data_IF_871262917564
#
_entry.id   IF_871262917564
#
_cell.length_a   1.000
_cell.length_b   1.000
_cell.length_c   1.000
_cell.angle_alpha   90.00
_cell.angle_beta   90.00
_cell.angle_gamma   90.00
#
_symmetry.space_group_name_H-M   'P 1'
#
loop_
_entity.id
_entity.type
_entity.pdbx_description
1 polymer ?
#
# COMPACT_ATOMS: atom_id res chain seq x y z
N UNK A 1 20.94 -8.70 -6.30
CA UNK A 1 19.96 -8.34 -5.48
C UNK A 1 19.53 -7.15 -4.97
N UNK A 2 20.55 -7.21 -4.13
CA UNK A 2 20.49 -5.77 -3.31
C UNK A 2 20.29 -4.89 -3.95
N UNK A 3 21.19 -4.11 -5.03
CA UNK A 3 21.14 -3.18 -5.79
C UNK A 3 19.91 -3.02 -7.05
N UNK A 4 19.66 -4.29 -7.05
CA UNK A 4 18.25 -4.12 -7.73
C UNK A 4 16.51 -3.23 -7.15
N UNK A 5 16.42 -4.12 -6.14
CA UNK A 5 15.77 -4.14 -4.68
C UNK A 5 15.83 -2.40 -4.38
N UNK A 6 17.62 -1.97 -4.07
CA UNK A 6 17.52 -0.53 -3.71
C UNK A 6 17.15 0.70 -5.03
N UNK A 7 17.38 0.39 -5.91
CA UNK A 7 16.71 0.99 -7.18
C UNK A 7 14.63 1.05 -7.03
N UNK A 8 14.35 0.00 -6.89
CA UNK A 8 13.09 0.51 -6.16
C UNK A 8 12.88 1.11 -4.79
N UNK A 9 13.35 1.55 -3.72
CA UNK A 9 13.70 2.05 -2.69
C UNK A 9 13.75 3.83 -3.16
N UNK A 10 14.47 3.64 -3.86
CA UNK A 10 15.37 5.00 -4.55
C UNK A 10 14.15 5.51 -5.53
N UNK A 11 13.57 4.84 -6.38
CA UNK A 11 12.38 5.26 -6.77
C UNK A 11 10.84 5.57 -6.17
N UNK A 12 10.64 4.44 -4.94
CA UNK A 12 9.86 4.72 -4.08
C UNK A 12 10.29 6.32 -3.26
N UNK A 13 11.28 6.59 -2.70
CA UNK A 13 11.82 7.51 -1.99
C UNK A 13 11.62 8.91 -3.08
N UNK A 14 12.01 9.03 -4.46
CA UNK A 14 11.89 9.92 -5.08
C UNK A 14 10.21 10.33 -5.65
N UNK A 15 9.35 9.80 -5.96
CA UNK A 15 8.22 9.28 -6.13
C UNK A 15 6.90 9.65 -4.84
N UNK A 16 7.38 9.95 -3.39
CA UNK A 16 6.87 10.59 -2.46
C UNK A 16 6.83 12.32 -2.48
N UNK A 17 5.08 12.11 -2.39
CA UNK A 17 4.89 13.81 -2.17
C UNK A 17 4.47 13.73 -1.05
N UNK A 18 4.66 14.45 0.30
CA UNK A 18 3.88 14.45 1.26
C UNK A 18 3.92 13.32 2.11
N UNK A 19 5.21 12.57 2.26
CA UNK A 19 4.47 11.22 2.93
C UNK A 19 3.36 10.64 2.13
N UNK A 20 3.03 10.92 0.84
CA UNK A 20 1.96 9.65 0.69
C UNK A 20 2.53 9.34 -0.67
N UNK A 21 2.17 8.32 -1.68
CA UNK A 21 2.56 8.19 -2.88
C UNK A 21 1.22 7.80 -4.05
N UNK A 22 1.23 8.10 -5.21
CA UNK A 22 0.04 8.30 -5.80
C UNK A 22 0.24 6.39 -6.32
N UNK A 23 -1.14 6.10 -6.80
CA UNK A 23 -1.19 4.64 -6.78
C UNK A 23 -0.15 4.45 -8.28
N UNK A 24 -0.53 5.13 -8.94
CA UNK A 24 0.52 4.84 -10.29
C UNK A 24 2.07 4.87 -10.20
N UNK A 25 2.75 5.40 -9.20
CA UNK A 25 4.10 5.13 -9.09
C UNK A 25 4.15 3.97 -7.98
N UNK A 26 3.22 3.68 -7.11
CA UNK A 26 3.56 2.52 -6.58
C UNK A 26 2.93 1.39 -7.06
N UNK A 27 2.22 1.38 -8.46
CA UNK A 27 2.39 0.27 -9.26
C UNK A 27 3.47 -0.16 -9.77
N UNK A 28 3.86 1.13 -10.77
CA UNK A 28 5.14 1.07 -11.40
C UNK A 28 6.51 0.59 -10.02
N UNK A 29 6.31 0.27 -9.04
CA UNK A 29 7.51 0.20 -8.38
C UNK A 29 7.26 -1.24 -8.08
N UNK A 30 5.82 -1.89 -7.90
CA UNK A 30 5.58 -3.54 -7.89
C UNK A 30 6.21 -3.94 -9.24
N UNK A 31 5.91 -3.44 -10.66
CA UNK A 31 5.88 -3.63 -11.97
C UNK A 31 7.82 -3.41 -12.64
N UNK A 32 8.07 -2.48 -11.40
CA UNK A 32 9.85 -2.57 -11.35
C UNK A 32 10.48 -4.00 -10.79
N UNK A 33 9.79 -4.50 -9.67
CA UNK A 33 10.65 -5.61 -8.86
C UNK A 33 10.15 -6.91 -10.04
N UNK A 34 9.58 -7.07 -10.96
CA UNK A 34 9.06 -8.08 -12.04
C UNK A 34 9.71 -8.07 -13.35
N UNK A 35 10.39 -6.59 -13.65
CA UNK A 35 11.37 -6.80 -14.45
C UNK A 35 12.70 -7.06 -13.92
N UNK A 36 13.08 -6.70 -13.09
CA UNK A 36 14.38 -7.14 -12.25
C UNK A 36 14.45 -8.18 -11.85
N UNK A 37 13.25 -8.90 -11.99
CA UNK A 37 13.39 -11.32 -11.99
C UNK A 37 12.83 -11.00 -10.12
N UNK A 38 13.32 -10.30 -9.36
CA UNK A 38 13.04 -10.66 -8.06
C UNK A 38 12.15 -11.98 -8.09
N UNK A 39 13.13 -12.76 -6.49
CA UNK A 39 11.91 -13.59 -6.64
C UNK A 39 11.34 -13.99 -4.96
N UNK A 40 10.73 -14.53 -4.75
CA UNK A 40 10.31 -14.80 -3.10
C UNK A 40 11.48 -14.62 -2.13
N UNK A 41 12.58 -15.36 -2.23
CA UNK A 41 13.09 -15.25 -1.17
C UNK A 41 14.26 -13.70 -1.33
N UNK A 42 14.30 -13.25 -2.20
CA UNK A 42 14.45 -11.82 -2.15
C UNK A 42 13.98 -10.49 -1.77
N UNK A 43 12.56 -11.16 -1.81
CA UNK A 43 11.46 -9.81 -1.16
C UNK A 43 11.46 -9.91 0.29
N UNK A 44 11.53 -11.28 0.97
CA UNK A 44 11.99 -11.76 2.53
C UNK A 44 13.31 -11.33 2.79
N UNK A 45 14.47 -10.81 2.07
CA UNK A 45 15.36 -10.53 2.83
C UNK A 45 15.85 -9.48 2.55
N UNK A 46 14.98 -8.44 1.10
CA UNK A 46 15.48 -7.07 1.00
C UNK A 46 14.39 -5.91 1.38
N UNK A 47 12.50 -6.89 1.16
CA UNK A 47 11.34 -5.84 1.30
C UNK A 47 11.22 -6.21 2.23
N UNK A 48 10.83 -7.24 3.11
CA UNK A 48 10.11 -7.50 4.23
C UNK A 48 11.24 -7.53 5.60
N UNK A 49 11.73 -6.48 6.18
CA UNK A 49 12.59 -5.47 7.11
C UNK A 49 11.62 -4.17 7.52
N UNK A 50 11.82 -4.66 8.96
CA UNK A 50 10.78 -3.58 10.20
C UNK A 50 11.76 -2.11 9.81
N UNK A 51 13.21 -1.90 9.67
CA UNK A 51 13.65 -1.06 9.17
C UNK A 51 13.76 0.14 8.20
N UNK A 52 12.46 -0.69 6.90
CA UNK A 52 12.32 0.26 6.09
C UNK A 52 11.07 0.47 6.22
N UNK A 53 10.91 1.85 4.88
CA UNK A 53 9.59 1.83 5.23
C UNK A 53 8.15 1.31 4.70
N UNK A 54 7.04 0.89 5.04
CA UNK A 54 6.09 0.13 5.47
C UNK A 54 5.64 0.19 3.96
N UNK A 55 5.88 1.36 3.23
CA UNK A 55 5.12 1.36 1.40
C UNK A 55 5.91 0.51 0.73
N UNK A 56 7.45 -0.02 1.24
CA UNK A 56 8.57 -1.40 0.50
C UNK A 56 7.81 -1.93 0.97
N UNK A 57 7.40 -2.55 2.14
CA UNK A 57 7.07 -3.50 2.89
C UNK A 57 5.74 -3.83 1.88
N UNK A 58 4.71 -3.36 1.70
CA UNK A 58 3.44 -3.30 1.20
C UNK A 58 3.69 -3.67 -0.46
N UNK A 59 5.19 -3.05 -1.50
CA UNK A 59 5.18 -3.40 -2.71
C UNK A 59 5.63 -4.85 -2.71
N UNK A 60 6.63 -5.09 -1.90
CA UNK A 60 6.79 -6.28 -1.49
C UNK A 60 5.78 -7.42 -1.73
N UNK A 61 4.89 -7.48 -0.87
CA UNK A 61 3.56 -7.78 -0.17
C UNK A 61 2.82 -8.22 -1.99
N UNK A 62 2.08 -6.84 -2.47
CA UNK A 62 1.50 -7.08 -3.54
C UNK A 62 2.16 -7.65 -4.34
N UNK A 63 3.46 -7.63 -4.69
CA UNK A 63 4.45 -8.46 -5.72
C UNK A 63 4.30 -9.83 -5.69
N UNK A 64 4.23 -10.19 -4.05
CA UNK A 64 4.31 -11.48 -4.18
C UNK A 64 3.27 -12.12 -4.17
N UNK A 65 1.69 -11.65 -3.70
CA UNK A 65 0.55 -11.94 -4.37
C UNK A 65 -0.22 -12.15 -5.49
N UNK A 66 0.64 -11.01 -6.34
CA UNK A 66 -0.49 -10.90 -7.63
C UNK A 66 0.90 -11.31 -8.40
N UNK A 67 2.09 -10.99 -8.53
CA UNK A 67 3.41 -11.21 -10.13
C UNK A 67 3.37 -12.64 -9.51
N UNK A 68 3.99 -13.42 -8.36
CA UNK A 68 4.54 -14.47 -7.97
C UNK A 68 3.62 -15.25 -7.90
N UNK A 69 2.60 -15.25 -7.73
CA UNK A 69 1.12 -16.08 -7.46
C UNK A 69 1.68 -17.22 -6.15
N UNK A 70 2.35 -16.29 -4.76
CA UNK A 70 2.61 -17.00 -3.77
C UNK A 70 1.11 -17.00 -2.72
N UNK A 71 1.00 -18.71 -2.48
CA UNK A 71 0.13 -18.64 -1.47
C UNK A 71 -0.06 -17.81 -0.40
N UNK A 72 -1.09 -17.00 0.05
CA UNK A 72 -1.37 -16.08 1.55
C UNK A 72 -0.99 -16.33 2.31
N UNK A 73 -1.03 -18.09 2.58
CA UNK A 73 -0.95 -18.23 3.95
C UNK A 73 0.97 -18.26 3.92
N UNK A 74 2.02 -18.85 3.26
CA UNK A 74 2.91 -18.13 2.97
C UNK A 74 3.84 -17.21 2.83
N UNK A 75 2.88 -15.88 2.18
CA UNK A 75 3.16 -14.56 2.36
C UNK A 75 3.06 -14.06 3.89
N UNK A 76 1.82 -14.36 4.40
CA UNK A 76 1.56 -14.11 6.23
C UNK A 76 2.39 -14.78 7.03
N UNK A 77 3.07 -15.91 6.67
CA UNK A 77 4.11 -16.36 7.24
C UNK A 77 5.25 -15.37 7.27
N UNK A 78 6.08 -15.33 6.30
CA UNK A 78 6.77 -14.30 5.96
C UNK A 78 7.02 -12.75 6.50
N UNK A 79 5.56 -12.19 6.24
CA UNK A 79 5.40 -10.77 7.07
C UNK A 79 5.37 -11.30 8.78
N UNK A 80 4.84 -12.17 9.01
CA UNK A 80 4.91 -12.89 10.86
C UNK A 80 6.37 -12.74 11.13
N UNK A 81 7.20 -13.38 10.60
CA UNK A 81 8.79 -13.96 10.64
C UNK A 81 9.57 -12.89 10.37
N UNK A 82 8.85 -12.12 9.64
CA UNK A 82 9.97 -10.67 9.93
C UNK A 82 9.11 -9.23 10.64
N UNK A 83 8.36 -9.63 11.72
CA UNK A 83 7.32 -8.51 12.68
C UNK A 83 7.41 -7.45 10.89
N UNK A 84 6.63 -7.62 10.48
CA UNK A 84 5.83 -6.52 9.79
C UNK A 84 4.65 -6.42 9.60
N UNK A 85 4.27 -7.83 10.03
CA UNK A 85 2.40 -7.95 9.43
C UNK A 85 1.81 -6.88 10.13
N UNK A 86 2.06 -6.57 11.28
CA UNK A 86 0.87 -5.47 11.96
C UNK A 86 1.35 -3.95 11.57
N UNK A 87 2.26 -3.73 10.40
CA UNK A 87 2.65 -2.44 10.30
C UNK A 87 0.95 -2.30 9.39
N UNK A 88 0.82 -0.73 9.77
CA UNK A 88 0.09 -0.28 8.83
C UNK A 88 0.47 0.39 7.49
N UNK A 89 -0.78 0.31 6.49
CA UNK A 89 -0.73 1.54 5.86
C UNK A 89 -2.02 3.04 5.64
N UNK A 90 -2.11 3.52 5.52
CA UNK A 90 -3.44 4.68 4.98
C UNK A 90 -3.62 4.62 3.46
N UNK A 91 -4.67 3.96 2.95
CA UNK A 91 -4.98 4.23 1.53
C UNK A 91 -6.41 4.87 1.70
N UNK A 92 -6.18 6.06 0.85
CA UNK A 92 -7.27 6.87 0.38
C UNK A 92 -7.93 7.12 -0.99
N UNK A 93 -8.31 6.92 -1.44
CA UNK A 93 -9.53 6.92 -2.74
C UNK A 93 -10.57 7.23 -3.03
N UNK A 94 -10.91 8.24 -3.70
CA UNK A 94 -12.02 8.96 -4.86
C UNK A 94 -13.04 7.57 -5.79
N UNK A 95 -14.05 7.47 -5.35
CA UNK A 95 -15.35 6.72 -5.99
C UNK A 95 -16.04 7.60 -6.76
N UNK A 96 -16.09 8.14 -7.61
CA UNK A 96 -17.22 8.59 -8.94
C UNK A 96 -18.71 8.60 -8.25
N UNK A 97 -19.38 8.95 -8.06
CA UNK A 97 -20.75 8.61 -7.74
C UNK A 97 -21.67 8.12 -8.89
N UNK A 98 -21.51 7.23 -8.86
CA UNK A 98 -22.95 6.20 -9.78
C UNK A 98 -23.83 6.50 -10.37
N UNK A 99 -24.41 6.04 -11.63
CA UNK A 99 -25.43 6.75 -11.92
C UNK A 99 -27.10 5.57 -11.54
N UNK A 100 -27.77 6.12 -10.72
CA UNK A 100 -28.88 5.34 -9.88
C UNK A 100 -30.01 6.31 -10.12
N UNK A 101 -31.00 5.62 -10.84
CA UNK A 101 -32.70 6.04 -11.54
C UNK A 101 -32.42 7.14 -12.66
N UNK A 102 -31.56 7.54 -13.13
CA UNK A 102 -31.34 8.71 -13.73
C UNK A 102 -30.80 9.67 -13.16
N UNK A 103 -30.43 9.92 -11.91
CA UNK A 103 -29.57 10.68 -11.26
C UNK A 103 -27.91 10.11 -10.86
N UNK A 104 -26.82 11.02 -11.02
CA UNK A 104 -25.96 11.35 -10.57
C UNK A 104 -25.49 11.27 -8.97
N UNK A 105 -25.22 9.58 -8.64
CA UNK A 105 -25.07 10.08 -6.95
C UNK A 105 -23.51 10.46 -6.87
N UNK A 106 -23.58 11.49 -5.24
CA UNK A 106 -22.10 11.87 -5.04
C UNK A 106 -21.06 10.97 -4.72
N UNK A 107 -19.77 11.76 -5.79
CA UNK A 107 -18.58 11.38 -5.62
C UNK A 107 -18.30 11.17 -3.61
N UNK A 108 -17.91 9.76 -3.53
CA UNK A 108 -17.39 9.07 -2.54
C UNK A 108 -15.53 9.39 -1.94
N UNK A 109 -15.12 10.08 -0.89
CA UNK A 109 -13.70 9.94 -0.22
C UNK A 109 -14.13 8.83 0.57
N UNK A 110 -12.95 7.66 0.66
CA UNK A 110 -13.10 6.45 1.31
C UNK A 110 -11.31 6.77 2.19
N UNK A 111 -11.15 6.52 3.22
CA UNK A 111 -10.03 6.17 3.95
C UNK A 111 -10.18 5.16 4.78
N UNK A 112 -8.50 4.04 4.54
CA UNK A 112 -8.36 2.94 5.67
C UNK A 112 -7.47 3.28 5.83
N UNK A 113 -7.15 2.56 7.19
CA UNK A 113 -6.12 2.08 7.66
C UNK A 113 -6.11 0.43 7.87
N UNK A 114 -4.92 -0.16 6.98
CA UNK A 114 -5.17 -1.50 7.44
C UNK A 114 -3.52 -2.40 7.48
N UNK A 115 -3.81 -3.39 8.03
CA UNK A 115 -2.02 -3.84 8.66
C UNK A 115 -1.74 -4.91 7.21
N UNK A 116 -0.31 -5.10 6.93
CA UNK A 116 -0.07 -5.82 5.93
C UNK A 116 -0.57 -7.44 5.58
N UNK A 117 -0.77 -7.65 6.98
CA UNK A 117 -1.12 -8.91 7.79
C UNK A 117 -2.63 -9.17 6.60
N UNK A 118 -3.39 -8.16 7.11
CA UNK A 118 -4.84 -8.18 7.05
C UNK A 118 -4.88 -7.80 5.49
N UNK A 119 -4.42 -7.22 4.92
CA UNK A 119 -4.31 -7.12 3.07
C UNK A 119 -3.82 -8.57 2.42
N UNK A 120 -3.09 -8.98 3.06
CA UNK A 120 -2.72 -10.59 2.43
C UNK A 120 -4.20 -11.74 2.65
N UNK A 121 -4.80 -11.79 3.54
CA UNK A 121 -6.00 -12.40 4.01
C UNK A 121 -7.29 -11.74 3.03
N UNK A 122 -7.56 -10.45 3.30
CA UNK A 122 -8.74 -9.42 2.53
C UNK A 122 -8.49 -9.19 1.07
N UNK A 123 -9.22 -9.92 0.39
CA UNK A 123 -8.76 -9.48 -1.21
C UNK A 123 -9.56 -8.41 -1.55
N UNK A 124 -10.64 -8.13 -1.53
CA UNK A 124 -12.16 -7.41 -2.08
C UNK A 124 -11.87 -6.19 -1.91
N UNK A 125 -11.58 -5.45 -0.75
CA UNK A 125 -11.99 -3.86 -0.70
C UNK A 125 -10.76 -2.86 -0.80
N UNK A 126 -9.69 -2.83 -0.14
CA UNK A 126 -8.69 -2.48 -0.24
C UNK A 126 -7.29 -2.54 -0.93
N UNK A 127 -7.11 -4.33 -0.67
CA UNK A 127 -6.40 -4.65 -1.92
C UNK A 127 -6.48 -4.58 -3.52
N UNK A 128 -8.42 -4.73 -3.57
CA UNK A 128 -8.80 -4.79 -4.88
C UNK A 128 -8.62 -2.99 -5.41
N UNK A 129 -8.30 -2.35 -4.51
CA UNK A 129 -8.09 -0.46 -4.79
C UNK A 129 -6.82 -0.27 -5.28
N UNK A 130 -6.16 -1.49 -4.06
CA UNK A 130 -4.95 -0.76 -4.84
C UNK A 130 -3.68 -1.98 -6.06
N UNK A 131 -4.87 -3.25 -6.27
CA UNK A 131 -4.13 -3.90 -7.38
C UNK A 131 -4.92 -3.06 -8.42
N UNK A 132 -5.95 -2.33 -8.58
CA UNK A 132 -6.34 -2.09 -9.96
C UNK A 132 -6.33 -0.69 -10.26
N UNK A 133 -5.88 0.46 -8.76
CA UNK A 133 -5.55 1.70 -9.45
C UNK A 133 -6.52 2.43 -9.63
N UNK A 134 -6.39 3.93 -10.27
CA UNK A 134 -7.82 4.70 -10.75
C UNK A 134 -8.09 4.00 -11.85
N UNK A 135 -9.21 3.62 -11.84
CA UNK A 135 -10.23 3.07 -12.78
C UNK A 135 -11.58 3.40 -13.14
N UNK A 136 -11.60 4.16 -13.91
CA UNK A 136 -13.53 4.52 -14.20
C UNK A 136 -14.16 5.12 -13.11
N UNK A 137 -14.35 4.14 -11.87
CA UNK A 137 -15.26 4.75 -11.35
C UNK A 137 -14.30 5.02 -10.02
N UNK A 138 -13.65 4.82 -9.89
CA UNK A 138 -12.00 5.53 -8.74
C UNK A 138 -11.28 6.23 -9.16
N UNK A 139 -11.02 7.68 -9.32
CA UNK A 139 -10.61 8.88 -9.89
C UNK A 139 -9.24 8.61 -9.41
N UNK A 140 -9.09 7.95 -8.11
CA UNK A 140 -7.39 8.64 -7.48
C UNK A 140 -7.51 7.45 -6.17
N UNK A 141 -6.00 7.31 -5.72
CA UNK A 141 -5.68 6.62 -4.92
C UNK A 141 -4.81 6.88 -4.72
N UNK A 142 -4.33 7.24 -3.20
CA UNK A 142 -3.51 8.04 -2.51
C UNK A 142 -2.90 6.66 -1.10
N UNK A 143 -1.70 6.56 -1.23
CA UNK A 143 -1.06 5.43 -0.28
C UNK A 143 -0.05 6.18 0.81
N UNK A 144 -0.57 6.03 2.19
CA UNK A 144 0.76 6.78 2.70
C UNK A 144 1.48 5.35 3.49
N UNK A 145 2.50 5.89 4.82
CA UNK A 145 2.52 5.14 6.26
C UNK A 145 1.07 5.14 6.58
N UNK A 146 0.34 4.37 7.72
CA UNK A 146 -0.06 5.50 9.26
C UNK A 146 0.02 5.69 9.80
N UNK A 147 -0.51 6.97 10.53
CA UNK A 147 -0.25 7.79 11.30
C UNK A 147 -0.59 7.00 12.51
N UNK A 148 0.56 7.25 13.78
CA UNK A 148 0.08 6.08 14.95
C UNK A 148 -1.07 7.39 15.57
N UNK A 149 -1.72 6.34 16.00
CA UNK A 149 -2.76 7.28 16.35
C UNK A 149 -3.06 7.79 17.82
N UNK A 150 -1.44 8.15 17.88
CA UNK A 150 -1.43 9.29 19.49
C UNK A 150 -1.24 10.79 18.97
N UNK A 151 -2.72 11.27 17.88
CA UNK A 151 -3.27 12.46 18.60
C UNK A 151 -3.74 12.19 19.54
N UNK A 152 -3.51 12.58 20.87
CA UNK A 152 -4.47 13.33 22.06
C UNK A 152 -4.91 14.73 21.46
N UNK A 153 -5.92 14.21 21.52
CA UNK A 153 -7.07 15.63 21.50
C UNK A 153 -6.82 16.75 22.59
N UNK A 154 -6.18 17.10 23.01
CA UNK A 154 -5.90 17.65 24.32
C UNK A 154 -5.20 18.77 24.22
N UNK A 155 -4.48 19.53 23.16
CA UNK A 155 -3.58 20.69 23.08
C UNK A 155 -4.34 21.49 22.28
N UNK A 156 -5.50 21.92 22.12
CA UNK A 156 -6.08 23.17 22.14
C UNK A 156 -5.76 23.76 23.25
N UNK A 157 -4.65 25.03 23.43
CA UNK A 157 -4.42 25.85 23.95
C UNK A 157 -4.64 27.08 23.67
N UNK A 158 -6.42 27.48 24.07
CA UNK A 158 -6.67 28.97 23.89
C UNK A 158 -6.03 29.92 24.34
N UNK A 159 -5.26 30.54 23.60
CA UNK A 159 -4.92 31.84 23.83
C UNK A 159 -5.49 32.96 23.50
N UNK A 160 -6.13 33.53 25.12
CA UNK A 160 -7.28 34.60 25.02
C UNK A 160 -5.81 35.39 25.82
#
# INVERSE_FOLDING_TARGET
MAGKVGSVADFIERALAYESIEVGNYLKAVELLNSHQTGFKDVQMFLLKPELNVLLNLVGLHYCIVWLEIPAENVIEALNSSEVSERQVCVQWWKLGRWFYGFRLRDEFHLRNVSLGDLAVSKEDVFGVLHRGAVHEVIRVQISAAKSTHTSWSHQVAHV
#
